data_IF_886200013144
#
_entry.id   IF_886200013144
#
_cell.length_a   1.000
_cell.length_b   1.000
_cell.length_c   1.000
_cell.angle_alpha   90.00
_cell.angle_beta   90.00
_cell.angle_gamma   90.00
#
_symmetry.space_group_name_H-M   'P 1'
#
loop_
_entity.id
_entity.type
_entity.pdbx_description
1 polymer ?
#
# COMPACT_ATOMS: atom_id res chain seq x y z
N UNK A 1 -12.01 4.44 8.75
CA UNK A 1 -12.59 4.62 7.36
C UNK A 1 -13.67 4.34 7.80
N UNK A 2 -14.70 5.09 6.98
CA UNK A 2 -16.43 5.20 6.81
C UNK A 2 -17.16 4.84 5.63
N UNK A 3 -18.16 3.76 5.94
CA UNK A 3 -18.71 3.13 5.40
C UNK A 3 -20.33 3.78 5.38
N UNK A 4 -21.02 4.26 4.40
CA UNK A 4 -22.67 5.45 4.49
C UNK A 4 -22.45 4.58 3.17
N UNK A 5 -24.51 4.15 3.79
CA UNK A 5 -24.77 3.38 2.42
C UNK A 5 -26.70 4.22 2.61
N UNK A 6 -26.34 4.61 1.06
CA UNK A 6 -27.75 5.43 1.35
C UNK A 6 -29.17 4.47 0.60
N UNK A 7 -30.01 5.00 -0.34
CA UNK A 7 -30.74 4.04 -1.06
C UNK A 7 -30.49 3.77 -2.38
N UNK A 8 -29.51 4.84 -3.42
CA UNK A 8 -29.14 4.74 -4.07
C UNK A 8 -27.69 4.63 -4.52
N UNK A 9 -26.67 5.31 -3.04
CA UNK A 9 -25.28 5.33 -3.50
C UNK A 9 -24.56 4.65 -2.30
N UNK A 10 -23.90 4.28 -2.50
CA UNK A 10 -22.38 3.66 -1.51
C UNK A 10 -21.58 4.70 -1.63
N UNK A 11 -20.59 5.22 -0.18
CA UNK A 11 -19.47 5.91 -0.20
C UNK A 11 -18.86 5.23 0.92
N UNK A 12 -17.78 5.00 0.84
CA UNK A 12 -16.48 4.43 1.07
C UNK A 12 -15.31 5.43 1.37
N UNK A 13 -15.17 5.84 2.45
CA UNK A 13 -14.34 6.85 2.77
C UNK A 13 -13.28 6.36 4.02
N UNK A 14 -11.69 6.54 3.29
CA UNK A 14 -10.67 6.07 3.71
C UNK A 14 -9.72 7.29 3.80
N UNK A 15 -9.04 7.55 5.07
CA UNK A 15 -7.95 8.40 5.72
C UNK A 15 -6.77 7.65 5.54
N UNK A 16 -5.70 8.14 4.79
CA UNK A 16 -4.42 7.67 4.66
C UNK A 16 -3.36 8.93 5.18
N UNK A 17 -2.44 8.15 5.70
CA UNK A 17 -1.80 9.40 6.71
C UNK A 17 -0.09 8.87 5.88
N UNK A 18 0.21 7.78 5.80
CA UNK A 18 1.51 7.55 4.74
C UNK A 18 0.89 6.77 3.43
N UNK A 19 2.23 7.00 2.24
CA UNK A 19 1.94 6.57 1.09
C UNK A 19 2.06 5.02 0.84
N UNK A 20 0.62 4.13 0.46
CA UNK A 20 0.55 2.93 0.81
C UNK A 20 1.38 2.63 -1.15
N UNK A 21 1.86 1.65 -1.34
CA UNK A 21 2.51 1.01 -2.60
C UNK A 21 1.46 0.92 -3.55
N UNK A 22 0.13 0.68 -3.14
CA UNK A 22 -0.84 -0.31 -4.06
C UNK A 22 -2.15 0.70 -3.83
N UNK A 23 -2.28 2.28 -4.10
CA UNK A 23 -3.33 2.83 -3.75
C UNK A 23 -4.52 2.68 -4.58
N UNK A 24 -3.96 2.04 -5.93
CA UNK A 24 -4.92 1.99 -7.07
C UNK A 24 -5.84 0.38 -6.79
N UNK A 25 -4.84 -0.66 -6.94
CA UNK A 25 -5.60 -1.73 -5.87
C UNK A 25 -5.91 -1.95 -5.07
N UNK A 26 -6.00 -1.25 -3.65
CA UNK A 26 -6.89 -0.96 -2.77
C UNK A 26 -8.56 -0.18 -3.28
N UNK A 27 -8.12 0.54 -3.93
CA UNK A 27 -9.61 1.13 -4.43
C UNK A 27 -10.52 -0.26 -4.97
N UNK A 28 -9.68 -0.57 -5.98
CA UNK A 28 -10.33 -1.72 -6.83
C UNK A 28 -11.00 -2.96 -5.77
N UNK A 29 -10.05 -3.21 -4.74
CA UNK A 29 -10.52 -4.27 -4.18
C UNK A 29 -11.63 -4.16 -3.22
N UNK A 30 -11.33 -2.85 -3.03
CA UNK A 30 -12.85 -2.28 -2.29
C UNK A 30 -13.99 -2.21 -2.72
N UNK A 31 -13.98 -1.80 -4.29
CA UNK A 31 -15.13 -1.57 -4.82
C UNK A 31 -15.47 -3.38 -5.28
N UNK A 32 -14.66 -4.12 -5.47
CA UNK A 32 -15.25 -5.65 -5.54
C UNK A 32 -16.08 -5.92 -4.33
N UNK A 33 -15.86 -5.62 -2.76
CA UNK A 33 -16.16 -5.94 -1.30
C UNK A 33 -17.32 -5.31 -1.84
N UNK A 34 -17.76 -3.74 -2.21
CA UNK A 34 -19.08 -3.25 -2.18
C UNK A 34 -20.00 -4.12 -2.94
N UNK A 35 -19.37 -4.11 -4.08
CA UNK A 35 -20.60 -5.02 -5.63
C UNK A 35 -20.98 -6.25 -4.96
N UNK A 36 -19.99 -7.32 -4.43
CA UNK A 36 -20.27 -8.32 -3.66
C UNK A 36 -21.39 -8.27 -2.59
N UNK A 37 -21.26 -7.03 -1.89
CA UNK A 37 -22.23 -7.18 -0.40
C UNK A 37 -23.33 -6.35 -0.97
N UNK A 38 -23.34 -5.59 -2.07
CA UNK A 38 -24.39 -4.79 -2.72
C UNK A 38 -25.48 -5.84 -2.81
N UNK A 39 -25.01 -6.67 -3.91
CA UNK A 39 -25.81 -7.13 -4.82
C UNK A 39 -26.19 -9.01 -4.19
N UNK A 40 -27.63 -8.77 -3.67
CA UNK A 40 -27.91 -10.24 -3.49
C UNK A 40 -28.39 -11.28 -4.37
N UNK A 41 -28.22 -12.61 -3.72
CA UNK A 41 -28.24 -13.99 -5.07
C UNK A 41 -29.79 -13.87 -5.40
N UNK A 42 -29.65 -13.55 -6.86
CA UNK A 42 -31.16 -13.46 -7.52
C UNK A 42 -31.69 -12.26 -7.86
N UNK A 43 -30.46 -11.36 -7.68
CA UNK A 43 -31.13 -9.74 -8.17
C UNK A 43 -30.33 -9.64 -9.19
N UNK A 44 -31.11 -8.66 -10.14
CA UNK A 44 -30.56 -8.15 -11.12
C UNK A 44 -28.98 -7.26 -10.95
N UNK A 45 -28.42 -7.40 -12.05
CA UNK A 45 -27.37 -5.79 -11.65
C UNK A 45 -28.00 -4.68 -11.96
N UNK A 46 -29.10 -4.57 -12.23
CA UNK A 46 -29.48 -2.83 -12.01
C UNK A 46 -29.73 -2.38 -11.12
N UNK A 47 -29.86 -3.28 -10.05
CA UNK A 47 -30.17 -3.17 -8.38
C UNK A 47 -28.42 -2.61 -8.02
N UNK A 48 -27.28 -2.84 -8.57
CA UNK A 48 -26.42 -1.90 -7.89
C UNK A 48 -26.50 -0.43 -8.12
N UNK A 49 -25.63 0.29 -6.97
CA UNK A 49 -26.01 1.30 -6.53
C UNK A 49 -24.52 2.22 -7.10
N UNK A 50 -25.11 3.49 -7.23
CA UNK A 50 -24.22 4.13 -7.86
C UNK A 50 -22.93 4.00 -6.38
N UNK A 51 -21.67 3.91 -6.89
CA UNK A 51 -20.46 3.49 -5.47
C UNK A 51 -19.20 4.79 -5.97
N UNK A 52 -19.08 4.94 -4.61
CA UNK A 52 -18.10 6.12 -4.37
C UNK A 52 -16.63 5.78 -3.35
N UNK A 53 -15.70 5.14 -3.95
CA UNK A 53 -14.24 5.12 -3.28
C UNK A 53 -14.03 6.69 -3.32
N UNK A 54 -13.58 6.57 -1.42
CA UNK A 54 -12.61 8.07 -1.79
C UNK A 54 -11.81 8.04 -0.75
N UNK A 55 -10.57 8.38 -1.12
CA UNK A 55 -9.01 8.52 -0.30
C UNK A 55 -9.18 10.03 -0.09
N UNK A 56 -8.93 10.04 1.19
CA UNK A 56 -8.25 11.05 1.82
C UNK A 56 -6.99 11.13 2.30
N UNK A 57 -5.91 11.59 1.26
CA UNK A 57 -4.24 11.38 1.57
C UNK A 57 -3.53 12.75 2.44
N UNK A 58 -2.95 12.75 3.52
CA UNK A 58 -2.21 13.68 3.75
C UNK A 58 -0.81 13.66 3.03
N UNK A 59 -0.66 13.38 1.75
CA UNK A 59 0.28 13.86 1.25
C UNK A 59 -0.30 13.41 -0.63
N UNK A 60 0.99 13.58 -1.61
CA UNK A 60 0.40 13.62 -2.91
C UNK A 60 0.75 12.21 -3.39
N UNK A 61 -0.67 11.63 -3.54
CA UNK A 61 -0.06 10.05 -4.29
C UNK A 61 -0.32 9.56 -5.62
N UNK A 62 -0.07 11.00 -6.63
CA UNK A 62 0.21 10.98 -7.69
C UNK A 62 1.51 11.98 -8.20
N UNK A 63 2.19 12.72 -7.89
CA UNK A 63 2.61 14.01 -7.92
C UNK A 63 2.87 14.91 -8.74
N UNK A 64 0.96 15.26 -9.18
CA UNK A 64 0.43 16.30 -10.01
C UNK A 64 0.20 17.43 -9.21
N UNK A 65 0.19 17.62 -7.72
CA UNK A 65 0.10 18.41 -6.62
C UNK A 65 -1.08 18.76 -7.31
N UNK A 66 -2.21 17.97 -7.57
CA UNK A 66 -3.92 18.53 -7.35
C UNK A 66 -4.05 18.38 -6.50
N UNK A 67 -5.27 19.37 -5.68
CA UNK A 67 -6.23 19.14 -4.22
C UNK A 67 -7.04 17.49 -4.62
N UNK A 68 -7.52 17.31 -5.36
CA UNK A 68 -8.32 16.07 -6.07
C UNK A 68 -8.06 15.53 -7.16
N UNK A 69 -8.34 14.44 -7.21
CA UNK A 69 -8.41 13.31 -8.56
C UNK A 69 -9.25 12.40 -8.51
N UNK A 70 -10.05 12.11 -9.75
CA UNK A 70 -11.28 11.69 -9.85
C UNK A 70 -10.97 10.51 -11.13
N UNK A 71 -11.34 9.71 -11.07
CA UNK A 71 -11.29 8.21 -11.76
C UNK A 71 -12.51 7.55 -12.20
N UNK A 72 -13.02 7.45 -13.74
CA UNK A 72 -13.75 6.79 -14.73
C UNK A 72 -13.41 5.93 -15.09
N UNK A 73 -14.19 4.87 -15.85
CA UNK A 73 -13.68 3.81 -16.87
C UNK A 73 -13.95 4.57 -18.19
N UNK A 74 -12.87 4.73 -19.22
CA UNK A 74 -12.87 5.62 -20.53
C UNK A 74 -12.73 4.11 -21.46
N UNK A 75 -13.30 4.39 -22.83
CA UNK A 75 -12.57 3.41 -23.98
C UNK A 75 -11.05 4.38 -23.96
N UNK A 76 -10.59 3.36 -24.83
CA UNK A 76 -9.05 3.27 -24.51
C UNK A 76 -8.83 4.01 -26.18
N UNK A 77 -9.85 4.42 -27.03
CA UNK A 77 -10.28 4.04 -28.58
C UNK A 77 -10.92 5.17 -28.42
N UNK A 78 -11.92 6.36 -27.74
CA UNK A 78 -12.33 7.58 -27.63
C UNK A 78 -12.36 8.07 -26.25
N UNK A 79 -11.80 9.49 -25.88
CA UNK A 79 -11.83 10.10 -25.26
C UNK A 79 -13.27 10.50 -24.86
N UNK A 80 -14.48 10.56 -25.52
CA UNK A 80 -15.32 10.75 -25.61
C UNK A 80 -16.67 9.82 -24.87
N UNK A 81 -15.80 8.48 -24.89
CA UNK A 81 -16.55 7.55 -24.15
C UNK A 81 -16.73 6.91 -23.51
N UNK A 82 -17.26 7.55 -21.99
CA UNK A 82 -16.72 6.48 -20.71
C UNK A 82 -17.99 5.60 -20.30
N UNK A 83 -17.25 4.39 -19.67
CA UNK A 83 -18.57 2.83 -19.32
C UNK A 83 -19.22 3.81 -17.74
N UNK A 84 -20.43 3.85 -18.36
CA UNK A 84 -21.35 4.10 -17.27
C UNK A 84 -21.74 3.55 -16.12
N UNK A 85 -21.34 2.65 -15.54
CA UNK A 85 -20.50 1.91 -14.53
C UNK A 85 -21.16 2.46 -13.42
N UNK A 86 -21.30 3.60 -12.65
CA UNK A 86 -21.86 4.17 -12.05
C UNK A 86 -21.14 4.10 -10.83
N UNK A 87 -19.66 4.10 -11.17
CA UNK A 87 -18.82 3.79 -10.21
C UNK A 87 -17.64 5.11 -10.39
N UNK A 88 -17.58 5.50 -9.11
CA UNK A 88 -16.76 6.69 -9.21
C UNK A 88 -15.60 6.73 -8.08
N UNK A 89 -14.10 6.21 -7.90
CA UNK A 89 -12.65 6.56 -7.69
C UNK A 89 -12.46 8.42 -7.56
N UNK A 90 -12.53 8.42 -6.12
CA UNK A 90 -11.70 9.95 -5.72
C UNK A 90 -10.55 9.96 -5.13
N UNK A 91 -9.84 10.77 -5.05
CA UNK A 91 -8.66 10.65 -4.11
C UNK A 91 -8.32 12.47 -3.75
N UNK A 92 -8.14 13.01 -2.56
CA UNK A 92 -8.01 13.56 -1.96
C UNK A 92 -6.55 14.05 -1.49
N UNK A 93 -6.00 15.20 -2.07
CA UNK A 93 -4.97 15.75 -1.44
C UNK A 93 -5.17 16.86 -0.65
N UNK A 94 -4.36 16.42 0.54
CA UNK A 94 -4.70 17.58 1.57
C UNK A 94 -3.38 18.74 1.34
N UNK A 95 -2.47 18.11 0.97
CA UNK A 95 -1.40 19.45 0.87
C UNK A 95 -1.58 21.02 -0.37
N UNK A 96 -2.65 19.85 -0.89
CA UNK A 96 -2.92 21.06 -2.01
C UNK A 96 -4.14 21.35 -1.94
N UNK A 97 -4.57 21.71 -0.68
CA UNK A 97 -6.12 22.43 -0.23
C UNK A 97 -6.06 23.62 -0.95
N UNK A 98 -5.04 24.90 -0.89
CA UNK A 98 -4.82 25.85 -0.98
C UNK A 98 -5.41 26.19 -2.78
N UNK A 99 -5.17 24.87 -3.86
CA UNK A 99 -5.38 25.24 -5.33
C UNK A 99 -7.01 24.30 -5.52
N UNK A 100 -7.64 23.95 -4.20
CA UNK A 100 -8.87 23.57 -4.30
C UNK A 100 -9.79 25.04 -4.46
N UNK A 101 -10.71 25.14 -5.46
CA UNK A 101 -11.54 26.25 -5.59
C UNK A 101 -13.06 25.96 -5.06
N UNK A 102 -13.35 25.19 -4.87
CA UNK A 102 -14.73 24.80 -4.00
C UNK A 102 -14.49 25.66 -2.44
N UNK A 103 -14.92 26.31 -2.30
CA UNK A 103 -14.74 26.98 -0.39
C UNK A 103 -14.95 26.15 0.36
N UNK A 104 -15.80 25.04 0.38
CA UNK A 104 -16.20 23.92 1.13
C UNK A 104 -15.01 22.95 1.77
N UNK A 105 -14.81 22.61 0.18
CA UNK A 105 -14.03 21.19 0.12
C UNK A 105 -12.49 21.77 0.46
N UNK A 106 -12.05 22.94 0.19
CA UNK A 106 -11.16 23.53 0.50
C UNK A 106 -10.58 23.96 2.54
N UNK A 107 -11.70 24.34 2.91
CA UNK A 107 -11.97 24.44 3.92
C UNK A 107 -11.85 23.07 4.89
N UNK A 108 -12.30 21.62 4.41
CA UNK A 108 -11.94 20.60 5.15
C UNK A 108 -10.91 19.95 4.76
N UNK A 109 -9.95 20.27 3.61
CA UNK A 109 -8.72 19.81 3.50
C UNK A 109 -7.90 20.79 3.80
N UNK A 110 -8.18 21.94 4.37
CA UNK A 110 -7.76 23.05 4.91
C UNK A 110 -7.09 22.42 6.27
N UNK A 111 -8.63 21.71 7.04
CA UNK A 111 -8.92 21.98 8.27
C UNK A 111 -8.02 19.86 8.28
N UNK A 112 -8.27 19.04 7.72
CA UNK A 112 -7.39 17.75 8.05
C UNK A 112 -6.26 18.06 7.68
N UNK A 113 -5.59 19.48 7.20
CA UNK A 113 -3.54 19.05 6.90
C UNK A 113 -3.74 20.21 7.94
N UNK A 114 -4.05 21.10 8.42
CA UNK A 114 -3.29 22.23 9.47
C UNK A 114 -4.31 22.23 10.52
N UNK A 115 -5.32 21.35 10.42
CA UNK A 115 -6.14 21.24 11.81
C UNK A 115 -7.10 23.14 12.21
N UNK A 116 -7.02 23.45 11.34
CA UNK A 116 -7.56 24.83 11.18
C UNK A 116 -9.01 24.91 10.83
N UNK A 117 -9.91 25.17 11.96
CA UNK A 117 -11.42 25.27 11.15
C UNK A 117 -11.69 26.71 11.00
N UNK A 118 -12.12 26.81 9.90
CA UNK A 118 -12.20 28.20 9.55
C UNK A 118 -13.73 28.61 9.14
N UNK A 119 -14.32 27.44 8.59
CA UNK A 119 -15.94 27.61 7.98
C UNK A 119 -16.91 27.15 9.51
N UNK A 120 -17.98 27.58 9.34
CA UNK A 120 -19.16 26.52 10.24
C UNK A 120 -19.50 25.27 10.19
N UNK A 121 -18.98 24.57 8.88
CA UNK A 121 -19.10 23.08 9.10
C UNK A 121 -17.43 22.84 9.76
N UNK A 122 -16.58 23.40 9.35
CA UNK A 122 -15.58 22.65 9.86
C UNK A 122 -15.17 23.04 11.80
N UNK A 123 -15.94 24.08 11.96
CA UNK A 123 -15.79 24.63 13.49
C UNK A 123 -16.61 23.51 13.98
N UNK A 124 -17.79 23.18 13.63
CA UNK A 124 -18.76 22.04 14.33
C UNK A 124 -18.22 20.73 14.14
N UNK A 125 -17.07 20.39 12.99
CA UNK A 125 -16.46 19.18 13.07
C UNK A 125 -15.11 18.93 14.51
N UNK A 126 -14.39 20.21 14.14
CA UNK A 126 -13.59 19.85 14.86
C UNK A 126 -14.73 20.20 16.76
N UNK A 127 -15.39 21.26 17.28
CA UNK A 127 -15.98 20.89 18.51
C UNK A 127 -16.74 19.42 18.60
N UNK A 128 -16.84 18.65 17.88
CA UNK A 128 -17.04 16.90 18.07
C UNK A 128 -15.88 15.93 18.27
N UNK A 129 -14.72 16.73 17.37
CA UNK A 129 -13.52 15.78 17.73
C UNK A 129 -13.08 16.00 19.10
N UNK A 130 -12.67 17.46 19.62
CA UNK A 130 -12.55 17.70 20.80
C UNK A 130 -13.90 16.65 21.60
N UNK A 131 -14.82 17.05 21.58
CA UNK A 131 -15.66 16.42 23.09
C UNK A 131 -15.54 14.52 22.61
N UNK A 132 -15.15 14.10 20.94
CA UNK A 132 -14.76 12.94 21.19
C UNK A 132 -13.54 12.30 22.13
N UNK A 133 -12.61 13.64 21.83
CA UNK A 133 -11.39 12.73 22.16
C UNK A 133 -11.58 13.49 23.88
N UNK A 134 -12.24 14.06 24.76
CA UNK A 134 -12.26 13.75 26.42
C UNK A 134 -13.19 12.70 26.38
N UNK A 135 -13.77 11.99 25.61
CA UNK A 135 -14.76 10.67 26.51
C UNK A 135 -13.93 9.68 26.45
N UNK A 136 -13.89 9.24 28.17
CA UNK A 136 -12.71 8.15 28.51
C UNK A 136 -13.14 7.17 27.48
N UNK A 137 -14.72 6.69 27.03
CA UNK A 137 -14.89 5.33 26.03
C UNK A 137 -13.93 5.51 24.78
N UNK A 138 -14.31 6.61 24.16
CA UNK A 138 -13.30 6.70 23.22
C UNK A 138 -11.45 6.81 23.17
N UNK A 139 -10.88 7.05 24.63
CA UNK A 139 -9.60 7.27 25.01
C UNK A 139 -9.25 5.38 25.06
N UNK A 140 -10.16 4.73 25.98
CA UNK A 140 -9.71 3.45 26.20
C UNK A 140 -9.84 3.01 24.70
N UNK A 141 -10.99 2.74 23.73
CA UNK A 141 -10.72 2.33 22.32
C UNK A 141 -9.78 2.63 21.30
N UNK A 142 -9.07 4.08 21.83
CA UNK A 142 -7.86 4.36 20.68
C UNK A 142 -6.81 4.07 21.16
N UNK A 143 -6.61 4.13 22.57
CA UNK A 143 -5.35 3.10 22.90
C UNK A 143 -5.24 1.48 22.84
N UNK A 144 -6.15 1.13 22.66
CA UNK A 144 -6.40 -0.34 22.46
C UNK A 144 -5.79 -0.53 21.00
N UNK A 145 -6.45 0.18 20.16
CA UNK A 145 -6.13 0.14 18.64
C UNK A 145 -4.57 0.32 18.28
N UNK A 146 -4.20 1.51 18.71
CA UNK A 146 -2.78 1.68 18.57
C UNK A 146 -1.91 0.99 19.24
N UNK A 147 -2.18 0.44 20.70
CA UNK A 147 -1.30 -1.06 20.89
C UNK A 147 -1.41 -2.01 19.71
N UNK A 148 -2.67 -2.27 19.60
CA UNK A 148 -2.78 -3.55 18.46
C UNK A 148 -2.15 -3.18 17.55
N UNK A 149 -2.04 -1.82 16.34
CA UNK A 149 -1.26 -1.53 15.40
C UNK A 149 0.13 -1.72 16.00
N UNK A 150 1.14 -1.19 16.63
CA UNK A 150 2.51 -1.63 17.24
C UNK A 150 2.46 -3.02 17.54
N UNK A 151 1.72 -3.62 18.27
CA UNK A 151 2.30 -5.06 18.41
C UNK A 151 2.54 -5.74 16.99
N UNK A 152 1.78 -5.54 15.97
CA UNK A 152 1.21 -5.66 14.64
C UNK A 152 2.73 -5.26 14.14
N UNK A 153 3.09 -4.03 13.91
CA UNK A 153 4.26 -3.41 13.60
C UNK A 153 5.36 -4.37 14.11
N UNK A 154 5.91 -4.13 15.23
CA UNK A 154 6.79 -4.46 15.98
C UNK A 154 7.16 -6.32 15.85
N UNK A 155 5.98 -7.18 15.76
CA UNK A 155 6.14 -8.45 15.13
C UNK A 155 6.68 -8.34 13.60
N UNK A 156 6.12 -8.27 12.60
CA UNK A 156 6.64 -8.02 11.29
C UNK A 156 7.81 -7.40 11.05
N UNK A 157 8.73 -6.62 12.01
CA UNK A 157 9.50 -5.89 11.84
C UNK A 157 10.80 -7.08 12.61
N UNK A 158 10.65 -7.51 13.34
CA UNK A 158 11.11 -8.75 13.85
C UNK A 158 11.36 -10.09 13.08
N UNK A 159 10.09 -10.47 12.57
CA UNK A 159 10.34 -11.69 11.40
C UNK A 159 11.18 -11.08 10.31
N UNK A 160 10.89 -9.59 10.06
CA UNK A 160 11.68 -9.70 8.59
C UNK A 160 12.68 -8.59 8.85
N UNK A 161 13.62 -8.78 10.24
CA UNK A 161 14.79 -8.81 10.37
C UNK A 161 15.29 -10.42 10.61
N UNK A 162 15.05 -10.99 11.42
CA UNK A 162 15.05 -12.67 11.25
C UNK A 162 15.10 -13.26 9.71
N UNK A 163 14.58 -13.32 8.92
CA UNK A 163 14.68 -13.29 7.59
C UNK A 163 15.93 -12.85 6.98
N UNK A 164 16.11 -11.39 7.16
CA UNK A 164 17.07 -11.19 6.46
C UNK A 164 18.37 -11.77 6.90
N UNK A 165 18.17 -11.86 8.23
CA UNK A 165 19.73 -12.51 8.84
C UNK A 165 19.90 -13.80 8.34
N UNK A 166 18.68 -14.52 7.98
CA UNK A 166 19.05 -15.97 7.61
C UNK A 166 19.43 -16.30 6.12
N UNK A 167 18.61 -15.26 5.55
CA UNK A 167 19.17 -14.84 4.12
C UNK A 167 20.46 -14.48 4.25
N UNK A 168 20.74 -13.57 5.12
CA UNK A 168 22.26 -13.24 4.48
C UNK A 168 23.34 -13.87 5.21
N UNK A 169 22.86 -15.17 6.35
CA UNK A 169 24.05 -16.06 6.64
C UNK A 169 23.93 -17.25 5.30
N UNK A 170 23.27 -17.76 4.37
CA UNK A 170 22.67 -18.32 3.56
C UNK A 170 23.40 -18.10 2.63
N UNK A 171 23.16 -16.52 1.96
CA UNK A 171 24.06 -15.96 0.94
C UNK A 171 25.37 -15.75 1.12
N UNK A 172 25.97 -15.65 2.25
CA UNK A 172 27.22 -15.06 2.51
C UNK A 172 28.13 -16.85 3.05
N UNK A 173 27.34 -17.73 3.18
CA UNK A 173 28.01 -19.03 3.66
C UNK A 173 27.83 -19.81 1.87
N UNK A 174 27.44 -19.51 1.40
CA UNK A 174 27.61 -19.73 -0.38
C UNK A 174 28.22 -19.71 -1.29
N UNK A 175 28.85 -18.03 -0.93
CA UNK A 175 29.69 -17.09 -1.40
C UNK A 175 30.88 -17.57 -0.89
N UNK A 176 31.20 -17.58 0.20
CA UNK A 176 32.43 -18.35 0.90
C UNK A 176 32.86 -19.61 0.04
N UNK A 177 31.64 -20.31 -0.30
CA UNK A 177 32.28 -21.55 -0.33
C UNK A 177 32.68 -21.60 -2.19
N UNK A 178 31.94 -20.69 -2.58
CA UNK A 178 32.60 -20.18 -4.12
C UNK A 178 33.80 -19.56 -3.96
N UNK A 179 33.54 -18.63 -3.08
CA UNK A 179 36.00 -18.13 -3.27
C UNK A 179 36.81 -19.46 -2.74
N UNK A 180 36.59 -20.10 -1.84
CA UNK A 180 36.72 -21.16 -1.08
C UNK A 180 37.41 -22.24 -2.36
N UNK A 181 36.38 -22.51 -3.23
CA UNK A 181 36.39 -23.42 -4.46
C UNK A 181 37.53 -22.53 -5.44
N UNK A 182 37.58 -21.30 -5.90
CA UNK A 182 38.48 -20.89 -6.46
C UNK A 182 40.07 -20.81 -6.24
N UNK A 183 40.05 -20.58 -4.85
CA UNK A 183 41.12 -20.67 -4.09
C UNK A 183 41.91 -22.15 -4.41
N UNK A 184 40.92 -23.00 -4.38
CA UNK A 184 41.11 -24.18 -4.41
C UNK A 184 41.66 -24.73 -5.87
N UNK A 185 40.98 -24.03 -6.99
CA UNK A 185 41.68 -24.03 -8.08
C UNK A 185 42.91 -23.85 -8.40
N UNK A 186 43.04 -22.72 -7.84
CA UNK A 186 44.50 -22.00 -7.85
C UNK A 186 45.59 -22.68 -7.55
N UNK A 187 45.08 -23.90 -6.34
CA UNK A 187 45.95 -25.24 -6.03
C UNK A 187 45.59 -26.63 -6.93
N UNK A 188 45.65 -26.57 -8.10
CA UNK A 188 45.79 -27.33 -9.43
C UNK A 188 44.49 -28.80 -8.39
N UNK A 189 43.57 -28.68 -7.59
CA UNK A 189 43.08 -29.54 -7.42
C UNK A 189 42.00 -29.55 -8.20
N UNK A 190 41.36 -31.15 -8.44
CA UNK A 190 40.36 -31.94 -9.45
C UNK A 190 38.95 -31.36 -9.08
N UNK A 191 38.19 -31.33 -9.45
CA UNK A 191 36.44 -30.68 -9.40
C UNK A 191 35.61 -32.28 -8.25
N UNK A 192 36.15 -32.59 -8.18
CA UNK A 192 35.61 -33.64 -7.59
C UNK A 192 36.36 -33.53 -6.13
N UNK A 193 37.82 -33.15 -5.95
CA UNK A 193 38.16 -32.72 -4.66
C UNK A 193 37.80 -31.63 -3.77
N UNK A 194 37.27 -30.60 -5.25
CA UNK A 194 36.44 -29.18 -4.54
C UNK A 194 35.47 -29.23 -4.20
N UNK A 195 34.52 -30.38 -5.01
CA UNK A 195 33.21 -30.73 -4.52
C UNK A 195 32.73 -31.31 -3.19
N UNK A 196 33.81 -31.76 -2.80
CA UNK A 196 34.10 -32.80 -1.76
C UNK A 196 34.74 -31.49 -0.15
N UNK A 197 35.49 -30.39 -0.54
CA UNK A 197 35.74 -29.72 0.04
C UNK A 197 34.76 -28.74 0.54
N UNK A 198 34.15 -28.06 -0.24
CA UNK A 198 33.52 -26.91 -0.16
C UNK A 198 31.83 -27.37 -0.53
N UNK A 199 31.31 -28.82 0.01
CA UNK A 199 30.43 -29.27 -0.29
C UNK A 199 29.25 -28.38 -1.23
N UNK A 200 29.90 -28.11 -2.17
CA UNK A 200 29.25 -27.63 -3.50
C UNK A 200 29.02 -28.64 -4.54
N UNK A 201 27.63 -28.42 -5.26
CA UNK A 201 27.35 -29.66 -6.32
C UNK A 201 28.53 -29.53 -7.02
N UNK A 202 28.99 -30.74 -7.74
CA UNK A 202 29.62 -31.03 -8.54
C UNK A 202 29.83 -30.05 -9.78
N UNK A 203 28.70 -29.97 -10.25
CA UNK A 203 27.91 -29.33 -11.49
C UNK A 203 28.22 -27.38 -11.15
N UNK A 204 28.04 -27.35 -10.11
CA UNK A 204 28.70 -25.47 -9.74
C UNK A 204 30.16 -25.34 -9.34
N UNK A 205 30.84 -26.50 -9.60
CA UNK A 205 31.96 -26.41 -9.50
C UNK A 205 32.44 -26.24 -10.89
N UNK A 206 32.28 -27.04 -11.55
CA UNK A 206 32.46 -27.23 -13.14
C UNK A 206 31.71 -26.06 -13.58
N UNK A 207 30.96 -25.31 -13.21
CA UNK A 207 30.56 -23.80 -13.72
C UNK A 207 31.64 -22.21 -13.27
N UNK A 208 32.03 -22.99 -12.07
CA UNK A 208 33.54 -22.02 -11.62
C UNK A 208 34.84 -22.54 -12.07
N UNK A 209 34.58 -23.23 -12.22
CA UNK A 209 36.18 -23.72 -13.35
C UNK A 209 36.21 -23.49 -14.53
N UNK A 210 35.26 -23.32 -15.87
CA UNK A 210 34.84 -22.89 -17.16
C UNK A 210 35.52 -21.29 -17.41
N UNK A 211 35.40 -20.04 -16.80
CA UNK A 211 35.62 -19.22 -16.87
C UNK A 211 37.01 -18.97 -16.37
N UNK A 212 37.78 -19.64 -15.35
CA UNK A 212 38.68 -19.53 -14.89
C UNK A 212 40.52 -20.08 -15.73
N UNK A 213 39.91 -20.99 -16.93
CA UNK A 213 40.18 -21.65 -17.60
C UNK A 213 40.59 -20.86 -18.88
N UNK A 214 39.63 -20.02 -19.17
CA UNK A 214 39.82 -19.19 -20.22
C UNK A 214 40.60 -17.73 -20.04
N UNK A 215 41.18 -17.68 -18.83
CA UNK A 215 42.39 -16.75 -18.43
C UNK A 215 43.78 -16.77 -18.33
N UNK A 216 43.91 -18.09 -18.90
CA UNK A 216 45.44 -18.65 -19.02
C UNK A 216 45.62 -19.30 -20.06
#
# INVERSE_FOLDING_TARGET
>A
DVYVQGSDKIFDIEVQTYKPENLAKRMRYYQGIIDVDSLQRGTYYTELKQSFIIFICTFDPFGLNLPMYSFKNKCLQSDKLVLEDETLKVVFNTQSFNKENNLERKAILNYLYNNEAITDFTKKISTLVEDLKQSEKFKGEYMMINIRDYEIADRAKKEGIQQGIEQGISEGAEQTKIQTAKNLFAMNLSCEQIAQATELPLEKVQEIEHPLRMQN
#
